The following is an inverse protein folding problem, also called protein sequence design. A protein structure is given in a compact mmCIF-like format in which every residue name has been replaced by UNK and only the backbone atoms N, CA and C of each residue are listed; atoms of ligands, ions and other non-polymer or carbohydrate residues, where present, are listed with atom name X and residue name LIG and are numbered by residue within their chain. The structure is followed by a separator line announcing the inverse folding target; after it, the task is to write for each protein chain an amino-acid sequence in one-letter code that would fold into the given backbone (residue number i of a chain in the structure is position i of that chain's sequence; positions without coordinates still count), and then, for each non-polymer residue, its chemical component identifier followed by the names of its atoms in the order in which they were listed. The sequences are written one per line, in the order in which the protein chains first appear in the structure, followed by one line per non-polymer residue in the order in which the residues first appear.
data_IF_198072294514
#
_entry.id   IF_198072294514
#
_cell.length_a   1.000
_cell.length_b   1.000
_cell.length_c   1.000
_cell.angle_alpha   90.00
_cell.angle_beta   90.00
_cell.angle_gamma   90.00
#
_symmetry.space_group_name_H-M   'P 1'
#
loop_
_entity.id
_entity.type
_entity.pdbx_description
1 polymer ?
#
# COMPACT_ATOMS: atom_id res chain seq x y z
N UNK A 1 -6.51 -8.32 18.53
CA UNK A 1 -5.36 -7.30 18.51
C UNK A 1 -3.85 -7.72 17.55
N UNK A 2 -3.24 -9.22 17.77
CA UNK A 2 -2.20 -9.78 17.39
C UNK A 2 -2.15 -10.15 15.58
N UNK A 3 -3.48 -10.15 15.06
CA UNK A 3 -3.89 -10.49 13.51
C UNK A 3 -3.26 -9.38 13.05
N UNK A 4 -3.96 -8.08 13.64
CA UNK A 4 -4.12 -6.75 13.10
C UNK A 4 -2.45 -6.65 12.24
N UNK A 5 -1.52 -6.24 13.71
CA UNK A 5 0.12 -6.40 13.53
C UNK A 5 0.63 -7.27 12.65
N UNK A 6 0.08 -8.85 12.72
CA UNK A 6 0.72 -9.74 12.03
C UNK A 6 0.72 -9.28 10.37
N UNK A 7 -0.86 -8.91 9.91
CA UNK A 7 -1.18 -8.68 8.53
C UNK A 7 -0.63 -7.56 8.03
N UNK A 8 -0.61 -6.06 8.82
CA UNK A 8 1.06 -5.34 8.70
C UNK A 8 2.01 -5.31 8.50
N UNK A 9 2.93 -6.44 9.09
CA UNK A 9 3.85 -6.73 8.96
C UNK A 9 4.01 -7.43 7.17
N UNK A 10 3.08 -8.60 7.22
CA UNK A 10 3.08 -9.17 5.95
C UNK A 10 2.81 -8.55 4.98
N UNK A 11 2.06 -7.33 4.68
CA UNK A 11 2.05 -6.05 3.67
C UNK A 11 2.36 -5.45 3.72
N UNK A 12 4.01 -5.40 4.89
CA UNK A 12 4.77 -4.32 4.48
C UNK A 12 6.33 -5.04 4.16
N UNK A 13 6.27 -6.13 4.21
CA UNK A 13 7.56 -7.17 3.70
C UNK A 13 6.80 -7.41 2.37
N UNK A 14 6.03 -7.66 1.82
CA UNK A 14 5.59 -8.07 0.68
C UNK A 14 5.74 -6.22 -0.32
N UNK A 15 5.20 -4.99 0.21
CA UNK A 15 5.27 -4.04 -0.38
C UNK A 15 7.01 -3.66 -0.61
N UNK A 16 7.99 -4.06 0.39
CA UNK A 16 9.46 -4.12 0.69
C UNK A 16 9.88 -4.79 -0.90
N UNK A 17 9.73 -5.84 -0.98
CA UNK A 17 9.79 -6.88 -1.82
C UNK A 17 9.50 -6.42 -3.31
N UNK A 18 8.02 -5.93 -3.44
CA UNK A 18 8.08 -5.55 -4.22
C UNK A 18 8.54 -3.89 -5.27
N UNK A 19 9.10 -2.95 -4.12
CA UNK A 19 9.53 -1.66 -4.20
C UNK A 19 11.19 -2.26 -4.54
N UNK A 20 11.33 -3.37 -3.82
CA UNK A 20 13.17 -4.30 -4.81
C UNK A 20 12.98 -4.58 -5.98
N UNK A 21 11.73 -5.51 -6.76
CA UNK A 21 11.65 -5.54 -7.64
C UNK A 21 11.74 -4.25 -8.75
N UNK A 22 10.80 -3.60 -8.22
CA UNK A 22 10.59 -2.21 -9.37
C UNK A 22 12.02 -1.16 -9.44
N UNK A 23 12.84 -1.40 -8.46
CA UNK A 23 14.06 -0.84 -8.61
C UNK A 23 15.64 -1.49 -9.18
N UNK A 24 14.85 -2.65 -9.10
CA UNK A 24 16.06 -3.91 -9.47
C UNK A 24 15.93 -4.05 -11.14
N UNK A 25 14.57 -3.55 -11.82
CA UNK A 25 14.32 -3.55 -12.97
C UNK A 25 15.03 -2.44 -13.42
N UNK A 26 14.88 -1.00 -12.86
CA UNK A 26 15.39 -0.15 -13.38
C UNK A 26 16.64 -0.14 -12.96
N UNK A 27 17.25 -0.54 -12.29
CA UNK A 27 18.89 -0.80 -12.28
C UNK A 27 19.79 -1.54 -13.23
N UNK A 28 18.82 -2.83 -13.66
CA UNK A 28 19.40 -3.02 -14.81
C UNK A 28 19.58 -2.54 -16.29
N UNK A 29 19.07 -1.39 -16.21
CA UNK A 29 19.20 -0.73 -17.61
C UNK A 29 20.96 -0.24 -17.30
N UNK A 30 21.38 -0.38 -18.69
CA UNK A 30 23.14 -0.48 -19.10
C UNK A 30 23.76 0.91 -18.30
N UNK A 31 23.35 1.92 -18.22
CA UNK A 31 23.53 2.98 -17.46
C UNK A 31 23.61 3.58 -16.47
N UNK A 32 22.78 2.73 -15.76
CA UNK A 32 22.76 2.86 -14.00
C UNK A 32 23.47 1.99 -13.33
N UNK A 33 23.63 0.02 -14.21
CA UNK A 33 24.27 -0.45 -13.18
C UNK A 33 25.62 -0.13 -13.54
N UNK A 34 26.21 0.47 -14.46
CA UNK A 34 27.87 0.84 -14.62
C UNK A 34 28.32 1.78 -13.27
N UNK A 35 27.15 3.38 -12.67
CA UNK A 35 27.29 3.56 -12.12
C UNK A 35 27.09 3.10 -10.35
N UNK A 36 26.07 2.31 -10.33
CA UNK A 36 26.24 1.51 -9.06
C UNK A 36 27.46 0.61 -8.81
N UNK A 37 27.70 0.15 -9.94
CA UNK A 37 29.06 -0.95 -8.73
C UNK A 37 30.14 0.16 -8.81
N UNK A 38 30.57 1.25 -9.91
CA UNK A 38 31.28 2.32 -8.99
C UNK A 38 30.97 3.27 -8.11
N UNK A 39 29.76 3.29 -7.94
CA UNK A 39 29.26 4.12 -6.10
C UNK A 39 29.19 3.32 -5.38
N UNK A 40 29.52 2.12 -5.64
CA UNK A 40 29.58 1.02 -3.59
C UNK A 40 27.72 0.90 -3.32
N UNK A 41 27.04 1.60 -4.22
CA UNK A 41 24.81 1.60 -3.73
C UNK A 41 24.18 0.17 -4.12
N UNK A 42 24.67 -0.42 -2.97
CA UNK A 42 23.62 -1.22 -3.40
C UNK A 42 21.94 -1.37 -4.24
N UNK A 43 21.32 -2.42 -4.50
CA UNK A 43 19.89 -2.05 -4.95
C UNK A 43 19.23 -2.18 -3.41
N UNK A 44 19.12 -2.94 -2.37
CA UNK A 44 18.76 -2.50 -1.07
C UNK A 44 18.67 -1.54 -1.09
N UNK A 45 20.13 -0.60 -0.73
CA UNK A 45 19.56 0.55 -0.19
C UNK A 45 18.98 1.60 -1.34
N UNK A 46 18.94 1.53 -2.69
CA UNK A 46 18.15 2.23 -3.18
C UNK A 46 17.10 2.00 -2.98
N UNK A 47 16.62 1.00 -2.66
CA UNK A 47 15.04 0.57 -2.58
C UNK A 47 13.99 0.97 -1.36
N UNK A 48 15.31 1.08 -0.44
CA UNK A 48 15.05 1.29 0.80
C UNK A 48 14.63 3.02 0.45
N UNK A 49 15.40 3.96 0.01
CA UNK A 49 15.55 4.96 -0.41
C UNK A 49 14.27 5.69 -1.56
N UNK A 50 14.00 4.76 -2.00
CA UNK A 50 12.56 4.95 -2.64
C UNK A 50 11.33 4.68 -1.69
N UNK A 51 11.51 3.74 -1.22
CA UNK A 51 10.02 3.62 -0.19
C UNK A 51 10.29 4.92 0.65
N UNK A 52 10.78 5.29 1.49
CA UNK A 52 11.10 6.74 2.12
C UNK A 52 10.59 7.80 1.50
N UNK A 53 11.13 7.68 0.31
CA UNK A 53 10.72 8.80 -0.79
C UNK A 53 8.95 8.92 -1.43
N UNK A 54 8.64 7.58 -1.41
CA UNK A 54 7.11 7.08 -1.88
C UNK A 54 6.75 7.61 -0.59
N UNK A 55 6.84 7.19 0.06
CA UNK A 55 5.80 7.21 1.75
C UNK A 55 5.80 9.09 2.34
N UNK A 56 6.72 9.43 1.81
CA UNK A 56 6.97 10.73 2.62
C UNK A 56 6.65 11.97 0.96
N UNK A 57 6.32 11.80 -0.34
CA UNK A 57 6.18 12.58 -1.48
C UNK A 57 6.54 12.91 -1.79
N UNK A 58 8.23 13.01 -1.70
CA UNK A 58 9.29 13.98 -2.21
C UNK A 58 9.32 15.21 -1.30
N UNK A 59 10.35 15.35 -1.40
CA UNK A 59 10.10 17.23 -0.48
C UNK A 59 9.90 17.97 -1.60
N UNK A 60 8.96 18.19 -1.61
CA UNK A 60 8.04 19.66 -2.29
C UNK A 60 8.23 20.49 -1.33
N UNK A 61 9.16 21.26 -1.04
CA UNK A 61 9.95 22.77 -1.24
C UNK A 61 9.45 23.56 0.52
N UNK A 62 8.52 22.83 1.15
CA UNK A 62 7.83 23.59 2.24
C UNK A 62 7.75 22.96 4.08
N UNK A 63 7.72 21.80 3.87
CA UNK A 63 7.91 21.20 5.44
C UNK A 63 9.05 20.48 5.51
N UNK A 64 10.31 21.21 5.86
CA UNK A 64 11.53 20.87 6.29
C UNK A 64 11.44 20.78 8.40
N UNK A 65 10.74 19.69 8.68
CA UNK A 65 11.17 19.62 10.11
C UNK A 65 12.19 18.63 9.85
N UNK A 66 13.22 18.39 11.08
CA UNK A 66 13.96 17.49 11.07
C UNK A 66 14.19 16.24 10.05
N UNK A 67 13.06 15.54 9.66
CA UNK A 67 13.20 14.49 8.68
C UNK A 67 13.11 14.98 7.08
N UNK A 68 13.19 16.11 7.09
CA UNK A 68 13.65 16.87 5.83
C UNK A 68 15.09 16.46 5.05
N UNK A 69 15.62 16.79 6.08
CA UNK A 69 17.52 16.64 5.53
C UNK A 69 17.76 15.48 4.78
N UNK A 70 17.19 14.03 5.98
CA UNK A 70 17.78 12.46 5.28
C UNK A 70 16.51 12.22 3.88
N UNK A 71 15.67 13.12 3.70
CA UNK A 71 15.16 12.86 2.71
C UNK A 71 15.33 13.65 1.65
N UNK A 72 16.02 15.25 1.81
CA UNK A 72 16.52 15.55 0.23
C UNK A 72 17.99 14.99 0.52
N UNK A 73 18.33 14.13 0.74
CA UNK A 73 19.94 13.41 0.74
C UNK A 73 19.13 12.43 0.27
N UNK A 74 18.64 11.41 0.15
CA UNK A 74 18.04 10.37 -0.45
C UNK A 74 17.47 11.00 -2.19
N UNK A 75 16.93 11.99 -1.93
CA UNK A 75 16.31 12.35 -3.57
C UNK A 75 17.50 12.61 -4.24
N UNK A 76 17.99 13.24 -3.49
CA UNK A 76 19.66 13.97 -4.43
C UNK A 76 20.17 12.61 -4.77
N UNK A 77 20.91 11.54 -4.07
CA UNK A 77 21.47 10.60 -4.47
C UNK A 77 20.54 9.84 -5.45
N UNK A 78 19.22 9.70 -5.50
CA UNK A 78 18.30 8.41 -6.39
C UNK A 78 18.45 9.46 -7.68
N UNK A 79 18.24 10.91 -8.00
CA UNK A 79 18.65 11.49 -8.98
C UNK A 79 19.58 11.33 -9.55
N UNK A 80 21.05 11.59 -8.65
CA UNK A 80 22.17 11.04 -9.51
C UNK A 80 22.19 10.01 -9.82
N UNK A 81 21.87 8.64 -10.18
CA UNK A 81 21.50 7.62 -10.19
C UNK A 81 20.89 7.44 -11.43
N UNK A 82 19.22 7.84 -11.34
CA UNK A 82 18.52 7.70 -12.15
C UNK A 82 18.02 8.63 -13.19
N UNK A 83 18.01 9.90 -11.96
CA UNK A 83 17.84 11.12 -12.81
C UNK A 83 16.20 11.22 -12.76
N UNK A 84 15.96 12.42 -12.56
CA UNK A 84 14.44 13.17 -11.75
C UNK A 84 13.49 12.51 -12.08
N UNK A 85 13.01 12.07 -13.44
CA UNK A 85 12.02 11.72 -14.17
C UNK A 85 11.89 10.19 -13.68
N UNK A 86 12.54 9.31 -13.25
CA UNK A 86 12.71 8.04 -12.63
C UNK A 86 12.16 7.63 -11.57
N UNK A 87 12.72 8.77 -11.06
CA UNK A 87 13.01 8.66 -9.33
C UNK A 87 11.34 8.97 -9.14
N UNK A 88 10.43 9.93 -9.81
CA UNK A 88 9.36 10.59 -9.40
C UNK A 88 8.80 9.10 -9.98
N UNK A 89 8.68 8.37 -11.16
CA UNK A 89 8.10 7.33 -11.51
C UNK A 89 8.63 5.68 -10.40
N UNK A 90 9.42 5.83 -10.02
CA UNK A 90 9.81 4.63 -8.92
C UNK A 90 9.09 5.02 -8.04
N UNK A 91 8.91 6.27 -7.30
CA UNK A 91 7.71 6.94 -5.93
C UNK A 91 6.81 6.55 -6.16
N UNK A 92 6.17 6.64 -7.67
CA UNK A 92 4.84 6.22 -8.20
C UNK A 92 4.45 4.69 -7.89
N UNK A 93 5.31 4.40 -8.80
CA UNK A 93 5.15 2.76 -8.44
C UNK A 93 5.28 2.20 -7.00
N UNK A 94 6.16 2.69 -6.06
CA UNK A 94 6.24 2.31 -4.77
C UNK A 94 4.76 2.48 -3.99
N UNK A 95 4.48 4.40 -4.39
CA UNK A 95 3.34 4.18 -3.64
C UNK A 95 1.44 3.35 -4.26
N UNK A 96 1.39 3.32 -5.61
CA UNK A 96 0.43 2.82 -6.21
C UNK A 96 0.43 1.63 -5.62
N UNK A 97 1.88 0.27 -5.89
CA UNK A 97 1.77 -0.62 -4.72
C UNK A 97 1.79 -1.02 -3.64
N UNK A 98 2.18 0.13 -2.44
CA UNK A 98 1.35 0.13 -1.23
C UNK A 98 0.08 0.06 -1.14
N UNK A 99 -0.96 1.33 -2.37
CA UNK A 99 -2.20 1.38 -2.02
C UNK A 99 -2.72 0.15 -2.21
N UNK A 100 -2.37 -0.79 -3.04
CA UNK A 100 -3.28 -2.00 -3.52
C UNK A 100 -3.04 -3.06 -2.48
N UNK A 101 -1.66 -3.00 -2.30
CA UNK A 101 -1.69 -3.89 -1.33
C UNK A 101 -2.43 -3.86 0.48
N UNK A 102 -2.17 -2.45 0.36
CA UNK A 102 -3.11 -1.74 1.64
C UNK A 102 -4.75 -1.70 1.37
N UNK A 103 -5.53 -1.62 0.45
CA UNK A 103 -6.54 -2.18 -0.10
C UNK A 103 -6.82 -3.81 0.19
N UNK A 104 -6.37 -4.60 -0.12
CA UNK A 104 -6.43 -5.85 -0.08
C UNK A 104 -6.13 -6.36 1.04
N UNK A 105 -5.44 -6.07 2.28
CA UNK A 105 -5.39 -6.22 3.35
C UNK A 105 -6.49 -6.06 3.95
N UNK A 106 -7.16 -4.39 3.52
CA UNK A 106 -8.08 -4.31 4.37
C UNK A 106 -9.73 -4.91 4.41
N UNK A 107 -9.90 -5.69 2.51
CA UNK A 107 -10.99 -6.07 2.09
C UNK A 107 -10.97 -7.41 2.75
N UNK A 108 -9.80 -8.23 3.19
CA UNK A 108 -9.78 -9.66 3.79
C UNK A 108 -10.23 -9.44 5.39
N UNK A 109 -10.30 -7.99 5.86
CA UNK A 109 -10.61 -7.61 7.15
C UNK A 109 -12.10 -7.70 7.43
N UNK A 110 -12.91 -6.71 6.02
CA UNK A 110 -13.40 -6.41 5.79
C UNK A 110 -15.12 -7.22 5.61
N UNK A 111 -14.66 -8.38 4.66
CA UNK A 111 -15.28 -9.12 4.00
C UNK A 111 -16.02 -10.15 4.96
N UNK A 112 -15.31 -10.23 6.12
CA UNK A 112 -16.33 -11.32 6.93
C UNK A 112 -17.04 -11.23 7.88
N UNK A 113 -17.46 -9.05 7.76
CA UNK A 113 -17.83 -8.81 8.86
C UNK A 113 -18.98 -8.16 8.18
N UNK A 114 -19.04 -7.67 6.31
CA UNK A 114 -19.65 -7.33 5.46
C UNK A 114 -20.88 -8.24 5.58
N UNK A 115 -20.70 -9.88 5.22
CA UNK A 115 -21.12 -10.97 4.84
C UNK A 115 -22.26 -10.97 6.13
N UNK A 116 -21.51 -11.32 7.83
CA UNK A 116 -22.06 -11.14 8.78
C UNK A 116 -23.55 -10.04 8.46
N UNK A 117 -22.90 -8.79 8.22
CA UNK A 117 -23.78 -7.72 8.47
C UNK A 117 -25.50 -8.24 7.03
N UNK A 118 -24.99 -8.81 6.26
CA UNK A 118 -25.80 -9.41 5.09
C UNK A 118 -26.43 -10.13 5.42
N UNK A 119 -26.01 -11.14 6.02
CA UNK A 119 -26.69 -12.30 6.87
C UNK A 119 -27.87 -12.12 8.03
N UNK A 120 -27.59 -11.10 8.82
CA UNK A 120 -28.19 -10.54 9.51
C UNK A 120 -29.07 -9.75 9.19
N UNK A 121 -29.52 -8.63 8.15
CA UNK A 121 -30.50 -7.98 7.71
C UNK A 121 -31.48 -8.96 6.76
N UNK A 122 -31.23 -9.70 5.94
CA UNK A 122 -31.82 -10.61 5.51
C UNK A 122 -32.54 -11.58 6.26
N UNK A 123 -32.34 -12.37 7.82
CA UNK A 123 -33.05 -12.39 9.08
C UNK A 123 -34.01 -11.62 9.17
N UNK A 124 -33.49 -10.90 9.46
CA UNK A 124 -34.78 -9.44 9.88
C UNK A 124 -35.66 -9.42 9.14
N UNK A 125 -35.18 -9.12 7.63
CA UNK A 125 -36.23 -9.69 6.43
C UNK A 125 -37.41 -10.71 6.24
N UNK A 126 -36.91 -11.91 7.00
CA UNK A 126 -37.82 -13.08 6.86
C UNK A 126 -38.56 -13.09 8.24
N UNK A 127 -38.22 -12.67 9.27
CA UNK A 127 -38.63 -12.69 10.50
C UNK A 127 -39.82 -11.36 10.68
N UNK A 128 -39.69 -10.22 9.88
CA UNK A 128 -40.51 -9.05 9.66
C UNK A 128 -41.72 -10.18 8.51
N UNK A 129 -41.32 -10.54 7.47
CA UNK A 129 -42.32 -11.18 6.26
C UNK A 129 -43.72 -12.31 7.48
N UNK A 130 -42.70 -13.00 7.70
CA UNK A 130 -42.98 -14.31 8.42
C UNK A 130 -44.34 -13.76 9.90
N UNK A 131 -43.79 -12.38 10.64
CA UNK A 131 -44.99 -11.45 11.10
C UNK A 131 -46.25 -11.05 10.06
N UNK A 132 -45.57 -10.55 9.72
CA UNK A 132 -46.75 -9.94 8.44
C UNK A 132 -47.86 -11.03 8.03
N UNK A 133 -47.07 -12.08 7.28
CA UNK A 133 -47.84 -13.21 6.86
C UNK A 133 -48.99 -13.88 8.19
N UNK A 134 -48.35 -14.09 9.58
CA UNK A 134 -49.24 -14.45 10.82
C UNK A 134 -50.59 -13.33 10.67
N UNK A 135 -50.11 -11.54 10.94
CA UNK A 135 -50.96 -11.18 10.78
C UNK A 135 -52.44 -11.06 10.16
N UNK A 136 -51.76 -10.96 8.82
CA UNK A 136 -52.79 -11.68 7.70
C UNK A 136 -53.25 -12.38 7.74
N UNK A 137 -52.76 -13.58 8.08
CA UNK A 137 -53.85 -14.96 8.66
C UNK A 137 -54.71 -14.91 9.59
N UNK A 138 -54.40 -14.46 10.57
CA UNK A 138 -55.33 -13.74 11.68
C UNK A 138 -56.67 -12.93 11.22
N UNK A 139 -56.59 -12.31 10.30
CA UNK A 139 -57.05 -10.91 9.83
C UNK A 139 -58.47 -12.20 8.59
N UNK A 140 -57.86 -12.80 8.26
CA UNK A 140 -58.29 -14.03 7.12
C UNK A 140 -59.90 -14.78 7.50
N UNK A 141 -59.78 -14.89 8.98
CA UNK A 141 -60.89 -16.17 10.05
C UNK A 141 -61.37 -14.82 10.77
#
# INVERSE_FOLDING_TARGET
VDGAAERARHTAQEWTSEVTDIVRGQAQSSRVSGRLLAGGINVVTLSLMVSVFAMTGGVTGVEVGVAGASAALSQTILESYFGERTVRSLATQAREALERLAADSLAEVVAPVATRLDNSREHERIDTLESALATAREALV
#
